data_IF_875605480356
#
_entry.id   IF_875605480356
#
_cell.length_a   1.000
_cell.length_b   1.000
_cell.length_c   1.000
_cell.angle_alpha   90.00
_cell.angle_beta   90.00
_cell.angle_gamma   90.00
#
_symmetry.space_group_name_H-M   'P 1'
#
loop_
_entity.id
_entity.type
_entity.pdbx_description
1 polymer ?
#
# COMPACT_ATOMS: atom_id res chain seq x y z
N UNK A 1 -0.74 -4.60 -0.80
CA UNK A 1 -1.76 -3.23 -0.80
C UNK A 1 -1.30 -2.81 -2.15
N UNK A 2 -1.37 -1.28 -2.96
CA UNK A 2 -0.39 -0.48 -3.44
C UNK A 2 0.22 0.75 -3.08
N UNK A 3 0.94 0.31 -2.21
CA UNK A 3 1.47 1.59 -1.48
C UNK A 3 2.32 2.76 -2.52
N UNK A 4 1.33 3.37 -2.35
CA UNK A 4 2.04 4.89 -3.80
C UNK A 4 1.17 6.17 -3.40
N UNK A 5 -0.19 5.95 -3.06
CA UNK A 5 -1.44 7.21 -3.07
C UNK A 5 -1.34 8.36 -3.59
N UNK A 6 -0.82 9.45 -3.00
CA UNK A 6 -1.24 10.41 -3.70
C UNK A 6 0.30 11.19 -4.58
N UNK A 7 1.23 9.87 -4.23
CA UNK A 7 2.75 10.71 -5.31
C UNK A 7 2.49 10.81 -6.36
N UNK A 8 3.49 11.58 -6.68
CA UNK A 8 3.97 11.83 -8.18
C UNK A 8 5.05 11.24 -8.57
N UNK A 9 4.98 10.84 -10.24
CA UNK A 9 6.25 10.06 -10.91
C UNK A 9 6.53 11.39 -11.84
N UNK A 10 7.82 12.06 -11.25
CA UNK A 10 8.93 13.27 -12.06
C UNK A 10 9.64 12.47 -12.74
N UNK A 11 9.42 12.98 -13.94
CA UNK A 11 10.75 12.19 -15.59
C UNK A 11 11.86 13.65 -15.64
N UNK A 12 12.62 13.23 -14.98
CA UNK A 12 14.03 14.12 -15.35
C UNK A 12 14.63 13.82 -16.45
N UNK A 13 15.10 14.82 -17.31
CA UNK A 13 15.43 14.62 -19.06
C UNK A 13 16.97 13.58 -19.04
N UNK A 14 17.25 13.33 -17.77
CA UNK A 14 18.04 12.32 -17.53
C UNK A 14 17.85 10.64 -17.49
N UNK A 15 16.70 10.56 -17.92
CA UNK A 15 16.06 8.79 -17.86
C UNK A 15 16.00 8.34 -16.52
N UNK A 16 15.61 9.04 -15.59
CA UNK A 16 15.97 8.86 -14.02
C UNK A 16 14.34 9.62 -13.87
N UNK A 17 13.85 8.65 -12.91
CA UNK A 17 12.60 8.61 -12.26
C UNK A 17 12.22 8.90 -10.83
N UNK A 18 11.83 10.25 -10.65
CA UNK A 18 11.78 9.97 -9.12
C UNK A 18 10.11 10.59 -8.60
N UNK A 19 10.18 10.17 -7.66
CA UNK A 19 9.09 9.53 -6.72
C UNK A 19 8.60 10.54 -5.77
N UNK A 20 7.68 11.43 -5.87
CA UNK A 20 7.57 12.40 -4.96
C UNK A 20 6.19 12.49 -4.04
N UNK A 21 6.46 12.71 -2.99
CA UNK A 21 4.96 11.96 -1.88
C UNK A 21 4.91 13.54 -0.86
N UNK A 22 3.19 13.79 -0.91
CA UNK A 22 2.73 14.62 -0.05
C UNK A 22 3.33 15.45 1.13
N UNK A 23 3.76 14.06 1.42
CA UNK A 23 4.05 14.12 3.34
C UNK A 23 6.06 14.07 3.21
N UNK A 24 6.23 14.48 1.88
CA UNK A 24 8.07 14.17 1.89
C UNK A 24 8.67 12.84 2.03
N UNK A 25 9.87 12.92 1.91
CA UNK A 25 10.78 11.55 1.97
C UNK A 25 10.76 10.58 2.80
N UNK A 26 10.32 10.89 4.17
CA UNK A 26 9.66 9.80 4.94
C UNK A 26 8.84 9.41 4.76
N UNK A 27 7.34 9.36 3.94
CA UNK A 27 6.53 8.94 3.59
C UNK A 27 7.31 8.07 2.27
N UNK A 28 7.49 8.63 1.23
CA UNK A 28 8.27 7.85 -0.38
C UNK A 28 8.91 6.50 0.62
N UNK A 29 9.88 6.74 1.68
CA UNK A 29 10.32 5.77 2.33
C UNK A 29 9.71 4.75 2.51
N UNK A 30 8.41 5.11 4.12
CA UNK A 30 7.92 4.17 4.02
C UNK A 30 6.90 3.36 2.75
N UNK A 31 6.51 3.72 1.74
CA UNK A 31 5.56 3.46 0.81
C UNK A 31 6.98 2.18 -0.22
N UNK A 32 8.07 2.84 -0.13
CA UNK A 32 8.91 1.70 -0.53
C UNK A 32 9.49 0.51 0.50
N UNK A 33 8.89 0.69 2.07
CA UNK A 33 9.20 -0.59 2.62
C UNK A 33 7.90 -1.47 2.82
N UNK A 34 6.50 -0.72 2.19
CA UNK A 34 5.67 -1.21 1.83
C UNK A 34 5.94 -2.10 0.97
N UNK A 35 5.77 -1.84 0.41
CA UNK A 35 6.12 -2.52 -1.13
C UNK A 35 7.07 -3.10 -1.51
N UNK A 36 8.35 -3.32 -0.53
CA UNK A 36 9.24 -4.73 -0.27
C UNK A 36 8.60 -5.48 0.40
N UNK A 37 7.32 -4.64 1.85
CA UNK A 37 7.45 -6.38 2.61
C UNK A 37 6.16 -6.77 1.58
N UNK A 38 5.71 -6.24 0.94
CA UNK A 38 4.41 -6.92 -0.68
C UNK A 38 5.25 -8.05 -0.93
N UNK A 39 6.54 -7.35 -1.67
CA UNK A 39 6.93 -8.11 -2.72
C UNK A 39 7.79 -9.41 -2.31
N UNK A 40 8.38 -9.45 -0.77
CA UNK A 40 8.40 -10.47 0.09
C UNK A 40 7.89 -11.59 0.88
N UNK A 41 6.63 -11.09 0.78
CA UNK A 41 5.70 -11.35 2.11
C UNK A 41 3.73 -12.23 1.49
N UNK A 42 3.75 -11.30 0.26
CA UNK A 42 2.25 -11.54 -0.03
C UNK A 42 1.94 -13.04 0.05
N UNK A 43 2.99 -13.66 -0.71
CA UNK A 43 2.39 -15.25 -1.67
C UNK A 43 2.95 -16.17 -0.09
N UNK A 44 3.39 -15.23 0.44
CA UNK A 44 4.69 -16.90 1.54
C UNK A 44 3.64 -16.14 2.90
N UNK A 45 3.19 -15.52 3.64
CA UNK A 45 3.25 -15.14 4.64
C UNK A 45 1.71 -13.67 4.50
N UNK A 46 0.77 -13.83 4.26
CA UNK A 46 0.12 -12.40 3.97
C UNK A 46 -0.45 -12.01 5.21
N UNK A 47 -0.40 -13.34 6.48
CA UNK A 47 -0.84 -12.40 7.68
C UNK A 47 0.15 -11.44 8.09
N UNK A 48 1.30 -12.20 8.41
CA UNK A 48 2.43 -11.17 8.91
C UNK A 48 2.32 -9.93 7.62
N UNK A 49 2.73 -9.91 6.69
CA UNK A 49 2.06 -8.57 5.84
C UNK A 49 1.61 -8.05 6.04
N UNK A 50 -0.16 -8.51 6.52
CA UNK A 50 -1.32 -7.57 6.91
C UNK A 50 -0.37 -6.64 8.68
N UNK A 51 -0.09 -7.40 9.41
CA UNK A 51 0.24 -6.81 10.39
C UNK A 51 1.24 -6.08 10.61
N UNK A 52 2.22 -6.30 9.14
CA UNK A 52 3.33 -5.16 9.37
C UNK A 52 2.92 -3.93 8.70
N UNK A 53 1.82 -3.58 7.73
CA UNK A 53 1.19 -2.80 6.93
C UNK A 53 0.73 -1.85 8.51
N UNK A 54 -0.21 -2.64 9.30
CA UNK A 54 -1.46 -1.96 10.32
C UNK A 54 -0.37 -1.49 11.46
N UNK A 55 1.48 -2.06 11.67
CA UNK A 55 2.41 -1.72 12.22
C UNK A 55 2.81 0.07 11.93
N UNK A 56 2.85 -0.36 10.47
CA UNK A 56 3.73 1.17 10.29
C UNK A 56 2.79 2.26 9.50
N UNK A 57 1.47 1.40 9.71
CA UNK A 57 0.61 3.06 9.76
C UNK A 57 -0.28 3.69 10.38
N UNK A 58 0.16 2.81 11.64
CA UNK A 58 -0.46 3.19 13.16
C UNK A 58 0.02 4.39 13.73
N UNK A 59 0.97 4.63 14.06
CA UNK A 59 1.86 5.28 14.58
C UNK A 59 3.18 5.34 13.83
N UNK A 60 3.60 6.31 13.08
CA UNK A 60 4.69 5.61 12.35
C UNK A 60 5.55 7.51 12.87
N UNK A 61 7.22 6.80 13.34
CA UNK A 61 8.07 7.91 13.53
C UNK A 61 7.66 9.37 12.28
N UNK A 62 7.42 10.31 12.84
CA UNK A 62 7.35 11.05 11.07
C UNK A 62 8.81 11.86 10.53
N UNK A 63 10.04 11.78 11.50
CA UNK A 63 11.51 12.09 11.01
C UNK A 63 12.01 11.11 10.84
N UNK A 64 11.55 9.71 11.53
CA UNK A 64 12.72 8.37 11.08
C UNK A 64 11.76 7.42 11.06
N UNK A 65 11.33 6.91 9.24
CA UNK A 65 10.77 5.94 9.01
C UNK A 65 11.29 4.66 8.60
N UNK A 66 12.61 4.58 9.13
CA UNK A 66 13.52 3.97 8.87
C UNK A 66 13.50 2.42 10.11
N UNK A 67 13.27 3.65 11.21
CA UNK A 67 13.01 3.38 12.31
C UNK A 67 11.53 2.56 13.03
N UNK A 68 10.67 3.15 12.47
CA UNK A 68 9.37 2.54 12.51
C UNK A 68 9.69 1.01 11.79
N UNK A 69 9.88 1.44 10.49
CA UNK A 69 9.76 0.27 9.53
C UNK A 69 10.75 -1.33 10.50
N UNK A 70 12.11 -0.50 10.91
CA UNK A 70 12.98 -1.72 12.04
C UNK A 70 11.87 -2.19 12.78
N UNK A 71 11.39 -1.34 13.99
CA UNK A 71 10.87 -1.71 15.17
C UNK A 71 9.20 -2.93 14.66
N UNK A 72 8.90 -2.87 13.49
CA UNK A 72 7.54 -3.37 13.36
C UNK A 72 8.29 -4.92 12.68
N UNK A 73 9.40 -4.53 11.52
CA UNK A 73 9.82 -6.13 11.50
C UNK A 73 10.62 -6.55 12.40
N UNK A 74 11.06 -6.42 13.37
CA UNK A 74 11.72 -6.75 14.41
C UNK A 74 10.68 -7.47 15.83
N UNK A 75 9.31 -6.79 15.34
CA UNK A 75 8.22 -7.13 15.94
C UNK A 75 7.54 -8.10 15.57
N UNK A 76 7.29 -8.41 14.91
CA UNK A 76 6.97 -9.20 13.59
C UNK A 76 7.57 -10.57 13.21
N UNK A 77 8.88 -10.60 13.44
CA UNK A 77 10.13 -11.13 12.92
C UNK A 77 10.29 -11.92 11.66
N UNK A 78 10.33 -10.36 11.03
CA UNK A 78 10.52 -10.09 9.37
C UNK A 78 11.83 -9.79 9.78
N UNK A 79 12.32 -10.12 8.35
CA UNK A 79 13.92 -10.01 8.04
C UNK A 79 14.08 -8.91 7.72
N UNK A 80 14.69 -7.42 8.09
CA UNK A 80 14.18 -6.15 8.27
C UNK A 80 16.07 -6.04 7.15
N UNK A 81 17.08 -7.15 6.96
CA UNK A 81 17.77 -6.57 6.19
C UNK A 81 17.25 -6.83 4.76
N UNK A 82 16.76 -7.80 4.48
CA UNK A 82 16.53 -8.11 3.56
C UNK A 82 15.73 -7.07 2.48
N UNK A 83 14.19 -6.42 3.65
CA UNK A 83 13.68 -4.86 3.48
C UNK A 83 14.77 -4.12 2.98
N UNK A 84 15.51 -3.78 4.05
CA UNK A 84 15.96 -2.87 3.67
C UNK A 84 17.11 -2.81 2.13
N UNK A 85 17.47 -4.19 1.91
CA UNK A 85 18.03 -4.82 0.80
C UNK A 85 16.81 -4.17 -0.26
N UNK A 86 15.96 -4.76 -0.75
CA UNK A 86 14.83 -4.48 -1.43
C UNK A 86 14.69 -3.11 -1.29
N UNK A 87 14.44 -2.24 -0.56
CA UNK A 87 14.44 -0.73 -0.68
C UNK A 87 15.29 -0.25 -1.63
N UNK A 88 16.70 -0.62 -1.49
CA UNK A 88 17.23 0.15 -2.88
C UNK A 88 17.57 -0.79 -4.32
N UNK A 89 17.28 -1.77 -4.01
CA UNK A 89 17.46 -3.01 -5.37
C UNK A 89 16.22 -2.93 -6.13
N UNK A 90 14.71 -3.92 -5.75
CA UNK A 90 13.54 -3.80 -6.22
C UNK A 90 12.30 -2.85 -5.82
N UNK A 91 12.58 -2.13 -4.59
CA UNK A 91 11.80 -1.15 -4.42
C UNK A 91 11.92 0.11 -5.49
N UNK A 92 12.64 0.74 -6.64
CA UNK A 92 12.64 1.60 -7.24
C UNK A 92 12.02 1.52 -8.48
N UNK A 93 11.86 0.02 -8.95
CA UNK A 93 10.66 -0.71 -9.86
C UNK A 93 9.67 -1.00 -9.26
N UNK A 94 9.62 -1.18 -8.34
CA UNK A 94 8.04 -2.41 -7.39
C UNK A 94 7.52 -0.67 -7.28
N UNK A 95 8.02 0.52 -6.69
CA UNK A 95 7.05 2.18 -6.52
C UNK A 95 6.72 2.50 -7.62
N UNK A 96 7.24 2.76 -9.07
CA UNK A 96 6.95 3.03 -10.79
C UNK A 96 5.55 2.16 -11.22
N UNK A 97 5.82 0.55 -10.96
CA UNK A 97 4.69 -0.51 -11.18
C UNK A 97 3.69 0.01 -10.33
N UNK A 98 3.97 0.73 -9.16
CA UNK A 98 2.40 0.99 -7.97
C UNK A 98 2.00 2.32 -8.73
N UNK A 99 3.05 2.98 -8.71
CA UNK A 99 2.43 4.98 -9.39
C UNK A 99 1.96 4.52 -10.96
N UNK A 100 2.43 3.62 -11.92
CA UNK A 100 1.54 3.40 -12.91
C UNK A 100 -0.22 2.79 -12.89
N UNK A 101 -0.17 2.01 -11.39
CA UNK A 101 -1.10 0.98 -11.25
C UNK A 101 -2.26 2.17 -10.16
N UNK A 102 -2.22 3.31 -9.88
CA UNK A 102 -2.68 4.55 -9.47
C UNK A 102 -3.34 5.21 -9.76
N UNK A 103 -2.42 5.21 -11.32
CA UNK A 103 -2.69 6.81 -12.04
C UNK A 103 -3.59 5.75 -13.54
N UNK A 104 -4.05 4.31 -13.28
CA UNK A 104 -4.45 3.38 -13.98
C UNK A 104 -6.20 3.47 -13.77
N UNK A 105 -6.12 3.96 -12.07
CA UNK A 105 -7.41 4.44 -11.06
C UNK A 105 -8.14 5.05 -12.33
N UNK A 106 -8.97 5.31 -13.19
CA UNK A 106 -9.61 6.32 -13.93
C UNK A 106 -11.04 7.28 -12.86
N UNK A 107 -10.92 8.32 -12.79
CA UNK A 107 -11.76 8.63 -11.84
C UNK A 107 -11.25 9.02 -10.25
N UNK A 108 -10.35 8.83 -10.03
CA UNK A 108 -9.71 8.75 -8.81
C UNK A 108 -9.51 10.09 -7.53
N UNK A 109 -9.98 10.68 -6.85
CA UNK A 109 -9.93 11.79 -6.73
C UNK A 109 -9.14 12.06 -5.61
N UNK A 110 -8.31 10.70 -4.41
CA UNK A 110 -8.03 10.54 -3.64
C UNK A 110 -7.74 9.35 -2.96
N UNK A 111 -7.07 9.48 -1.81
CA UNK A 111 -7.16 8.17 -1.05
C UNK A 111 -7.56 8.11 0.06
N UNK A 112 -8.11 7.17 0.56
CA UNK A 112 -8.08 5.65 0.37
C UNK A 112 -8.71 5.07 -1.31
N UNK A 113 -8.01 4.71 -2.30
CA UNK A 113 -8.70 3.84 -2.98
C UNK A 113 -9.12 2.76 -3.31
N UNK A 114 -10.38 2.57 -3.28
CA UNK A 114 -10.65 0.71 -2.99
C UNK A 114 -10.98 0.15 -4.22
N UNK A 115 -10.62 -1.14 -4.88
CA UNK A 115 -11.10 -1.67 -6.08
C UNK A 115 -11.82 -3.01 -5.26
N UNK A 116 -12.99 -3.44 -6.13
CA UNK A 116 -13.04 -4.98 -5.74
C UNK A 116 -12.42 -5.42 -7.18
N UNK A 117 -11.96 -7.05 -7.05
CA UNK A 117 -12.02 -7.46 -8.06
C UNK A 117 -11.25 -6.94 -9.28
N UNK A 118 -10.36 -5.72 -9.18
CA UNK A 118 -9.86 -4.81 -9.67
C UNK A 118 -10.44 -3.74 -10.50
N UNK A 119 -11.48 -3.86 -10.30
CA UNK A 119 -12.45 -3.45 -10.24
C UNK A 119 -12.94 -1.66 -9.64
N UNK A 120 -12.43 -0.36 -10.49
CA UNK A 120 -12.72 0.93 -9.62
C UNK A 120 -13.59 1.83 -9.93
N UNK A 121 -14.76 1.95 -9.37
CA UNK A 121 -16.10 2.37 -9.24
C UNK A 121 -15.96 3.73 -8.78
N UNK A 122 -15.27 4.69 -8.81
CA UNK A 122 -15.28 6.47 -8.38
C UNK A 122 -16.90 6.80 -7.80
N UNK A 123 -17.32 6.49 -8.13
CA UNK A 123 -19.07 6.57 -7.27
C UNK A 123 -19.39 5.91 -6.42
N UNK A 124 -18.87 4.50 -5.81
CA UNK A 124 -19.02 3.48 -5.08
C UNK A 124 -18.33 3.94 -3.68
N UNK A 125 -17.01 5.02 -4.19
CA UNK A 125 -16.15 5.20 -2.63
C UNK A 125 -16.36 5.56 -1.45
N UNK A 126 -17.92 6.62 -1.33
CA UNK A 126 -18.23 6.71 0.03
C UNK A 126 -19.01 5.83 0.17
N UNK A 127 -19.40 5.08 -0.22
CA UNK A 127 -20.66 3.25 0.15
C UNK A 127 -19.48 2.69 0.54
N UNK A 128 -18.33 2.54 -0.02
CA UNK A 128 -17.23 1.46 0.63
C UNK A 128 -16.57 2.36 1.96
N UNK A 129 -16.37 3.41 1.67
CA UNK A 129 -15.77 3.80 2.90
C UNK A 129 -16.82 3.89 4.47
N UNK A 130 -17.81 4.20 4.25
CA UNK A 130 -18.88 4.52 4.76
C UNK A 130 -18.87 3.20 5.89
N UNK A 131 -19.16 1.96 5.24
CA UNK A 131 -19.42 0.72 5.74
C UNK A 131 -18.51 -0.37 4.27
N UNK A 132 -17.57 -0.64 4.48
CA UNK A 132 -16.39 -2.21 3.52
C UNK A 132 -17.10 -3.36 3.88
N UNK A 133 -17.89 -3.81 4.88
CA UNK A 133 -18.27 -4.79 5.34
C UNK A 133 -19.61 -4.97 4.12
N UNK A 134 -20.26 -3.90 4.46
CA UNK A 134 -21.66 -4.02 4.32
C UNK A 134 -21.61 -4.21 2.15
N UNK A 135 -20.68 -3.39 1.73
CA UNK A 135 -20.16 -3.34 0.50
C UNK A 135 -19.93 -4.23 -0.42
N UNK A 136 -18.53 -4.82 0.07
CA UNK A 136 -18.16 -6.09 0.15
C UNK A 136 -19.02 -7.35 -0.27
N UNK A 137 -19.59 -7.27 1.32
CA UNK A 137 -21.15 -8.40 1.04
C UNK A 137 -21.79 -8.19 -0.18
N UNK A 138 -22.55 -7.00 -0.78
CA UNK A 138 -23.19 -7.09 -1.79
C UNK A 138 -23.05 -7.54 -3.15
N UNK A 139 -21.02 -7.50 -3.12
CA UNK A 139 -20.45 -7.71 -4.17
C UNK A 139 -20.07 -9.13 -4.32
N UNK A 140 -19.73 -10.03 -2.95
CA UNK A 140 -20.01 -11.23 -2.94
C UNK A 140 -20.83 -12.31 -3.65
N UNK A 141 -20.62 -12.93 -4.47
CA UNK A 141 -21.40 -14.17 -5.01
C UNK A 141 -21.47 -15.40 -4.23
N UNK A 142 -22.78 -16.13 -4.36
CA UNK A 142 -22.74 -17.21 -3.02
C UNK A 142 -22.76 -17.03 -2.01
N UNK A 143 -22.37 -18.11 -1.30
CA UNK A 143 -23.41 -18.14 0.32
C UNK A 143 -22.05 -17.30 1.07
N UNK A 144 -22.76 -16.55 1.17
CA UNK A 144 -22.14 -15.48 1.87
C UNK A 144 -21.52 -15.72 3.50
N UNK A 145 -20.55 -15.15 4.13
CA UNK A 145 -19.76 -15.54 5.55
C UNK A 145 -21.06 -14.86 6.44
N UNK A 146 -20.86 -14.91 7.87
CA UNK A 146 -21.92 -15.06 8.95
C UNK A 146 -21.69 -13.80 9.63
N UNK A 147 -20.78 -12.74 9.01
CA UNK A 147 -20.37 -11.33 9.04
C UNK A 147 -20.92 -10.34 8.21
N UNK A 148 -21.55 -11.07 6.85
CA UNK A 148 -22.60 -10.49 6.24
C UNK A 148 -24.19 -10.43 6.27
N UNK A 149 -23.99 -10.09 7.51
CA UNK A 149 -25.96 -10.13 8.40
C UNK A 149 -25.95 -8.17 8.33
N UNK A 150 -27.07 -8.13 7.14
CA UNK A 150 -27.56 -6.79 7.29
C UNK A 150 -28.36 -6.53 8.48
#
# INVERSE_FOLDING_TARGET
>A
MVPFGNAEVYRHTTDREEVHCQHGPQECLGNLYEACANHLLQDKDPKTLMNYYDCLTVNPDPYDMKKSAKACAKKLEINFEALSKCTKHEGPDLILDYGNRTEALAGRIGVPAIAFDDDFQPKEQDAILSNFVNTLCDKLKGKKPSDCKN
#
